data_IF_537929581056
#
_entry.id   IF_537929581056
#
_cell.length_a   1.000
_cell.length_b   1.000
_cell.length_c   1.000
_cell.angle_alpha   90.00
_cell.angle_beta   90.00
_cell.angle_gamma   90.00
#
_symmetry.space_group_name_H-M   'P 1'
#
loop_
_entity.id
_entity.type
_entity.pdbx_description
1 polymer ?
#
# COMPACT_ATOMS: atom_id res chain seq x y z
N UNK A 1 7.57 7.32 -2.90
CA UNK A 1 6.07 7.56 -2.86
C UNK A 1 5.45 6.63 -3.15
N UNK A 2 5.21 5.03 -3.05
CA UNK A 2 4.89 3.94 -3.49
C UNK A 2 3.54 3.59 -2.49
N UNK A 3 3.37 3.72 -1.65
CA UNK A 3 2.25 3.56 -0.72
C UNK A 3 0.77 4.35 -1.36
N UNK A 4 0.86 5.28 -1.86
CA UNK A 4 -0.14 5.83 -2.37
C UNK A 4 -0.94 4.89 -3.55
N UNK A 5 -0.75 4.58 -4.35
CA UNK A 5 -1.07 3.80 -5.56
C UNK A 5 -1.78 2.32 -4.84
N UNK A 6 -1.29 1.87 -3.77
CA UNK A 6 -1.58 0.21 -3.54
C UNK A 6 -2.79 0.75 -2.51
N UNK A 7 -3.31 2.28 -1.83
CA UNK A 7 -4.24 2.47 -1.25
C UNK A 7 -5.46 3.25 -1.59
N UNK A 8 -4.69 4.46 -2.86
CA UNK A 8 -5.68 4.95 -3.35
C UNK A 8 -6.40 4.56 -4.51
N UNK A 9 -5.66 3.93 -5.45
CA UNK A 9 -5.86 3.62 -6.88
C UNK A 9 -6.49 2.17 -6.96
N UNK A 10 -7.27 1.23 -6.08
CA UNK A 10 -8.35 0.14 -6.24
C UNK A 10 -9.55 0.27 -6.55
N UNK A 11 -9.70 -0.50 -7.46
CA UNK A 11 -11.28 -0.71 -7.92
C UNK A 11 -11.48 -0.71 -9.37
N UNK A 12 -12.74 -0.50 -9.92
CA UNK A 12 -13.34 -0.42 -11.10
C UNK A 12 -12.69 0.74 -12.22
N UNK A 13 -11.61 0.06 -12.59
CA UNK A 13 -10.34 0.98 -13.43
C UNK A 13 -8.98 1.32 -12.88
N UNK A 14 -8.89 0.32 -12.30
CA UNK A 14 -7.73 0.39 -10.66
C UNK A 14 -6.78 -0.53 -11.16
N UNK A 15 -6.11 -0.35 -9.52
CA UNK A 15 -5.21 -1.98 -9.52
C UNK A 15 -6.05 -3.06 -9.06
N UNK A 16 -5.61 -4.07 -9.21
CA UNK A 16 -6.54 -5.60 -8.22
C UNK A 16 -5.26 -6.22 -8.27
N UNK A 17 -5.52 -7.07 -6.91
CA UNK A 17 -4.43 -8.18 -6.51
C UNK A 17 -5.20 -9.41 -6.48
N UNK A 18 -4.74 -10.40 -7.07
CA UNK A 18 -5.28 -11.94 -6.47
C UNK A 18 -4.23 -12.45 -5.61
N UNK A 19 -4.25 -13.18 -4.11
CA UNK A 19 -3.50 -13.85 -3.65
C UNK A 19 -3.65 -15.02 -3.52
N UNK A 20 -2.48 -16.41 -3.83
CA UNK A 20 -2.85 -17.39 -4.27
C UNK A 20 -2.21 -17.83 -2.63
N UNK A 21 -2.74 -19.55 -1.91
CA UNK A 21 -2.46 -20.01 -0.97
C UNK A 21 -0.96 -20.21 -1.13
N UNK A 22 0.14 -20.60 -1.72
CA UNK A 22 1.28 -20.28 -2.06
C UNK A 22 2.45 -19.11 -1.55
N UNK A 23 1.27 -18.04 -1.55
CA UNK A 23 1.86 -17.08 -0.76
C UNK A 23 2.24 -15.91 -2.39
N UNK A 24 1.77 -16.37 -3.79
CA UNK A 24 2.28 -15.74 -4.80
C UNK A 24 0.87 -14.51 -5.10
N UNK A 25 1.31 -13.57 -5.14
CA UNK A 25 0.28 -12.63 -5.69
C UNK A 25 0.42 -11.74 -7.39
N UNK A 26 -0.36 -12.06 -7.73
CA UNK A 26 -0.75 -11.58 -8.67
C UNK A 26 -1.43 -10.09 -8.95
N UNK A 27 -0.68 -9.29 -9.40
CA UNK A 27 -1.20 -7.94 -9.61
C UNK A 27 -1.60 -7.64 -11.17
N UNK A 28 -3.04 -6.97 -11.34
CA UNK A 28 -3.61 -6.55 -11.99
C UNK A 28 -3.44 -4.92 -12.51
N UNK A 29 -2.63 -4.39 -13.49
CA UNK A 29 -2.99 -2.83 -13.53
C UNK A 29 -3.68 -2.28 -14.45
N UNK A 30 -4.24 -1.19 -14.30
CA UNK A 30 -5.47 -0.33 -14.97
C UNK A 30 -5.35 -0.70 -16.59
N UNK A 31 -3.67 -1.22 -17.13
CA UNK A 31 -3.87 -1.18 -18.40
C UNK A 31 -4.28 -2.66 -18.73
N UNK A 32 -4.29 -2.88 -18.15
CA UNK A 32 -4.89 -4.81 -17.87
C UNK A 32 -3.32 -6.22 -18.15
N UNK A 33 -2.51 -5.29 -17.79
CA UNK A 33 -0.56 -5.74 -18.02
C UNK A 33 -0.73 -6.53 -16.16
N UNK A 34 -0.52 -8.00 -16.58
CA UNK A 34 -0.19 -8.62 -15.22
C UNK A 34 1.32 -8.63 -14.46
N UNK A 35 1.41 -8.73 -13.40
CA UNK A 35 2.67 -8.90 -12.73
C UNK A 35 2.45 -10.26 -11.57
N UNK A 36 3.61 -10.73 -11.35
CA UNK A 36 3.77 -12.26 -10.67
C UNK A 36 4.63 -12.03 -9.54
N UNK A 37 4.73 -11.88 -8.05
CA UNK A 37 5.42 -12.02 -7.04
C UNK A 37 5.35 -12.91 -6.16
N UNK A 38 6.24 -13.60 -6.12
CA UNK A 38 6.76 -15.05 -5.25
C UNK A 38 7.21 -14.41 -4.29
N UNK A 39 6.91 -15.24 -2.83
CA UNK A 39 7.42 -15.44 -1.84
C UNK A 39 9.12 -14.93 -1.73
N UNK A 40 9.87 -13.97 -1.58
CA UNK A 40 11.36 -14.02 -1.73
C UNK A 40 11.83 -15.40 -0.82
N UNK A 41 11.41 -15.69 0.40
CA UNK A 41 11.67 -16.79 1.17
C UNK A 41 12.04 -18.18 0.64
N UNK A 42 11.44 -18.41 -0.75
CA UNK A 42 11.79 -19.20 -1.62
C UNK A 42 13.33 -19.31 -2.05
N UNK A 43 13.64 -18.46 -2.00
CA UNK A 43 15.39 -18.62 -2.30
C UNK A 43 16.49 -18.72 -1.08
N UNK A 44 15.69 -18.84 -0.09
CA UNK A 44 16.37 -19.50 0.89
C UNK A 44 16.03 -20.26 1.66
N UNK A 45 15.06 -20.71 1.71
CA UNK A 45 14.06 -22.29 2.10
C UNK A 45 13.81 -22.71 0.65
N UNK A 46 14.42 -23.75 -0.34
CA UNK A 46 13.71 -24.36 -1.18
C UNK A 46 12.98 -25.82 -0.70
N UNK A 47 11.67 -25.88 -0.87
CA UNK A 47 10.94 -27.06 -0.35
C UNK A 47 9.95 -26.12 0.47
N UNK A 48 10.11 -25.48 1.28
CA UNK A 48 9.19 -24.49 2.34
C UNK A 48 7.52 -24.69 1.48
N UNK A 49 6.55 -25.47 2.14
CA UNK A 49 5.42 -24.83 1.82
C UNK A 49 4.69 -24.03 2.75
N UNK A 50 4.65 -23.19 1.52
CA UNK A 50 4.24 -21.64 2.10
C UNK A 50 2.79 -21.86 1.89
N UNK A 51 2.14 -22.83 1.49
CA UNK A 51 0.84 -22.81 1.21
C UNK A 51 0.23 -23.16 2.55
N UNK A 52 -0.58 -21.60 2.87
CA UNK A 52 -1.72 -21.77 4.36
C UNK A 52 -3.02 -22.57 3.62
N UNK A 53 -3.33 -23.00 4.56
CA UNK A 53 -4.88 -23.70 4.37
C UNK A 53 -5.73 -22.59 4.10
N UNK A 54 -6.71 -23.33 2.90
CA UNK A 54 -8.10 -22.35 2.33
C UNK A 54 -8.35 -21.44 3.49
N UNK A 55 -8.13 -20.23 3.31
CA UNK A 55 -8.67 -19.23 3.92
C UNK A 55 -9.98 -18.45 3.71
N UNK A 56 -11.23 -18.80 4.32
CA UNK A 56 -12.65 -18.61 3.76
C UNK A 56 -12.50 -17.11 3.10
N UNK A 57 -12.72 -17.31 1.41
CA UNK A 57 -13.12 -16.30 0.92
C UNK A 57 -13.72 -15.42 1.59
N UNK A 58 -13.34 -14.22 1.33
CA UNK A 58 -14.90 -13.61 1.88
C UNK A 58 -15.00 -12.87 0.74
N UNK A 59 -16.17 -13.75 0.49
CA UNK A 59 -17.36 -13.61 -0.94
C UNK A 59 -17.81 -12.27 -1.07
N UNK A 60 -17.27 -11.18 -0.74
CA UNK A 60 -18.18 -10.16 -0.90
C UNK A 60 -17.46 -9.10 -1.81
N UNK A 61 -18.27 -8.73 -2.87
CA UNK A 61 -17.94 -7.30 -3.38
C UNK A 61 -17.65 -6.34 -1.74
N UNK A 62 -16.63 -6.40 -1.45
CA UNK A 62 -16.32 -5.03 -0.81
C UNK A 62 -16.46 -3.53 -1.53
N UNK A 63 -17.77 -2.96 -1.29
CA UNK A 63 -18.09 -2.14 -1.73
C UNK A 63 -17.27 -1.25 -2.02
N UNK A 64 -16.97 -0.83 -3.43
CA UNK A 64 -16.13 -0.41 -4.04
C UNK A 64 -15.99 1.11 -3.84
N UNK A 65 -15.15 1.16 -3.06
CA UNK A 65 -15.10 2.77 -2.56
C UNK A 65 -15.01 3.89 -3.45
N UNK A 66 -16.15 3.92 -4.05
CA UNK A 66 -16.39 4.93 -5.28
C UNK A 66 -15.56 6.49 -4.49
N UNK A 67 -14.89 7.39 -5.28
CA UNK A 67 -13.74 8.45 -4.49
C UNK A 67 -12.93 8.17 -3.68
N UNK A 68 -12.31 6.85 -3.56
CA UNK A 68 -11.25 6.39 -2.63
C UNK A 68 -9.93 7.93 -2.93
N UNK A 69 -9.78 7.92 -4.58
CA UNK A 69 -8.89 8.90 -4.82
C UNK A 69 -8.94 10.28 -4.38
N UNK A 70 -10.55 10.64 -4.12
CA UNK A 70 -10.92 11.65 -3.30
C UNK A 70 -10.65 11.82 -1.88
N UNK A 71 -9.88 10.70 -1.23
CA UNK A 71 -9.95 10.84 0.12
C UNK A 71 -8.20 10.97 0.14
N UNK A 72 -7.74 10.66 -0.46
CA UNK A 72 -5.91 11.38 -0.93
C UNK A 72 -5.60 12.67 -0.03
N UNK A 73 -4.81 12.52 0.85
CA UNK A 73 -4.41 14.22 1.77
C UNK A 73 -4.00 14.52 1.04
N UNK A 74 -4.51 15.97 0.53
CA UNK A 74 -3.49 16.97 0.14
C UNK A 74 -2.79 17.79 1.20
N UNK A 75 -1.24 17.85 1.02
CA UNK A 75 -0.35 18.86 1.95
C UNK A 75 -0.71 20.02 1.81
N UNK A 76 -1.20 20.80 3.30
CA UNK A 76 -1.74 22.08 3.24
C UNK A 76 -0.34 23.02 2.98
N UNK A 77 1.35 22.50 3.35
CA UNK A 77 2.40 22.84 3.60
C UNK A 77 3.16 22.64 2.35
N UNK A 78 4.28 22.90 2.03
CA UNK A 78 5.60 22.46 1.47
C UNK A 78 6.46 21.47 2.40
N UNK A 79 7.26 20.85 2.18
CA UNK A 79 8.18 19.79 3.49
C UNK A 79 9.30 20.77 3.68
N UNK A 80 9.54 22.19 2.80
CA UNK A 80 10.60 23.17 3.61
C UNK A 80 9.76 23.69 4.55
N UNK A 81 8.97 24.49 4.18
CA UNK A 81 8.29 25.29 5.35
C UNK A 81 7.54 24.20 6.70
N UNK A 82 7.57 23.06 6.43
CA UNK A 82 7.20 22.25 7.87
C UNK A 82 8.54 22.10 8.76
N UNK A 83 9.70 21.98 7.48
CA UNK A 83 10.82 21.48 8.44
C UNK A 83 11.18 22.40 9.18
N UNK A 84 10.92 23.70 8.27
CA UNK A 84 11.22 25.23 8.97
C UNK A 84 10.58 25.15 10.23
N UNK A 85 9.60 24.95 10.67
CA UNK A 85 8.40 25.22 11.90
C UNK A 85 8.60 24.50 12.53
N UNK A 86 9.18 23.21 12.30
CA UNK A 86 9.63 22.14 13.53
C UNK A 86 10.92 22.78 13.97
N UNK A 87 11.67 23.05 12.90
CA UNK A 87 13.49 23.45 13.45
C UNK A 87 12.85 24.57 14.51
N UNK A 88 12.18 25.85 14.77
CA UNK A 88 11.81 26.72 15.07
C UNK A 88 10.98 26.82 16.52
N UNK A 89 10.11 25.22 16.15
CA UNK A 89 9.46 25.14 17.53
C UNK A 89 10.17 24.31 18.28
N UNK A 90 11.61 23.43 17.88
CA UNK A 90 12.40 22.62 18.67
C UNK A 90 13.42 23.86 19.48
N UNK A 91 13.85 25.32 18.41
CA UNK A 91 14.34 25.93 19.43
C UNK A 91 13.71 26.45 20.43
N UNK A 92 11.96 27.08 19.99
CA UNK A 92 11.81 27.49 21.31
C UNK A 92 11.48 26.96 22.40
N UNK A 93 10.86 25.40 22.17
CA UNK A 93 11.31 24.32 23.45
C UNK A 93 12.34 24.34 24.13
N UNK A 94 13.55 24.13 23.83
CA UNK A 94 14.81 24.19 24.37
C UNK A 94 15.33 25.53 24.82
N UNK A 95 14.67 26.70 24.07
CA UNK A 95 14.99 27.76 24.73
C UNK A 95 14.45 28.63 26.25
N UNK A 96 13.05 28.09 27.03
CA UNK A 96 12.27 27.81 27.89
C UNK A 96 12.45 26.98 28.70
N UNK A 97 13.63 26.00 28.59
CA UNK A 97 13.84 24.96 29.73
C UNK A 97 14.95 25.53 30.41
#
# INVERSE_FOLDING_TARGET
KHHLLRTFWVGRGGWRDRQLPDGTIVWTAPTGHTYITRPGALLYFPGWKTSTGALRRVDGDLPEPAGRALRMPRRPSTRQTERARRITNRRAYCDTG
#
